data_IF_573801862042
#
_entry.id   IF_573801862042
#
_cell.length_a   1.000
_cell.length_b   1.000
_cell.length_c   1.000
_cell.angle_alpha   90.00
_cell.angle_beta   90.00
_cell.angle_gamma   90.00
#
_symmetry.space_group_name_H-M   'P 1'
#
loop_
_entity.id
_entity.type
_entity.pdbx_description
1 polymer ?
#
# COMPACT_ATOMS: atom_id res chain seq x y z
N UNK A 1 -21.02 28.54 -18.33
CA UNK A 1 -20.99 27.84 -17.19
C UNK A 1 -21.11 26.62 -16.62
N UNK A 2 -20.75 25.59 -17.04
CA UNK A 2 -21.12 24.31 -16.81
C UNK A 2 -20.09 23.38 -15.97
N UNK A 3 -19.20 23.92 -16.52
CA UNK A 3 -17.54 23.07 -16.56
C UNK A 3 -17.30 23.14 -14.78
N UNK A 4 -17.69 24.04 -13.69
CA UNK A 4 -17.14 23.93 -12.81
C UNK A 4 -17.70 23.08 -11.97
N UNK A 5 -19.08 22.75 -12.06
CA UNK A 5 -19.92 21.86 -11.44
C UNK A 5 -20.06 20.47 -12.01
N UNK A 6 -19.47 20.40 -13.11
CA UNK A 6 -19.40 18.74 -13.58
C UNK A 6 -17.84 18.41 -12.56
N UNK A 7 -16.70 18.85 -12.94
CA UNK A 7 -15.51 18.77 -12.38
C UNK A 7 -15.39 18.87 -10.38
N UNK A 8 -16.43 19.66 -9.55
CA UNK A 8 -16.86 19.46 -8.11
C UNK A 8 -17.33 17.77 -8.57
N UNK A 9 -18.33 17.59 -9.01
CA UNK A 9 -19.52 16.67 -9.18
C UNK A 9 -17.93 14.88 -9.39
N UNK A 10 -17.32 15.48 -10.61
CA UNK A 10 -16.53 14.06 -10.55
C UNK A 10 -15.22 13.76 -9.56
N UNK A 11 -15.16 14.87 -8.84
CA UNK A 11 -14.11 15.17 -7.51
C UNK A 11 -14.65 14.60 -6.35
N UNK A 12 -15.99 14.58 -6.01
CA UNK A 12 -17.11 14.17 -5.03
C UNK A 12 -16.87 12.63 -5.49
N UNK A 13 -17.27 12.05 -6.55
CA UNK A 13 -17.30 10.82 -6.74
C UNK A 13 -16.49 10.10 -6.59
N UNK A 14 -15.19 10.66 -6.98
CA UNK A 14 -14.07 9.78 -6.92
C UNK A 14 -13.56 9.76 -5.35
N UNK A 15 -13.83 10.99 -4.83
CA UNK A 15 -13.43 10.76 -3.11
C UNK A 15 -14.59 10.00 -2.59
N UNK A 16 -15.47 9.65 -2.83
CA UNK A 16 -16.90 8.69 -2.16
C UNK A 16 -16.04 7.54 -2.27
N UNK A 17 -15.63 7.31 -3.51
CA UNK A 17 -14.81 5.78 -4.14
C UNK A 17 -14.34 5.52 -3.25
N UNK A 18 -12.58 6.22 -2.70
CA UNK A 18 -11.52 6.21 -2.08
C UNK A 18 -12.01 5.85 -0.63
N UNK A 19 -13.10 6.67 -0.20
CA UNK A 19 -13.53 6.54 1.27
C UNK A 19 -14.34 5.16 1.34
N UNK A 20 -14.94 4.84 0.59
CA UNK A 20 -15.67 3.65 0.67
C UNK A 20 -14.96 2.57 0.51
N UNK A 21 -13.52 2.45 -0.51
CA UNK A 21 -12.21 1.40 -0.35
C UNK A 21 -11.28 1.52 0.58
N UNK A 22 -10.88 2.82 1.48
CA UNK A 22 -10.95 2.56 2.52
C UNK A 22 -10.96 1.91 3.85
N UNK A 23 -12.52 2.54 3.36
CA UNK A 23 -13.20 1.78 5.07
C UNK A 23 -13.29 0.30 4.83
N UNK A 24 -13.34 -0.03 3.55
CA UNK A 24 -14.06 -1.94 3.18
C UNK A 24 -12.30 -2.32 3.88
N UNK A 25 -10.93 -1.69 3.06
CA UNK A 25 -9.96 -2.39 3.78
C UNK A 25 -9.72 -1.93 5.56
N UNK A 26 -10.20 -1.25 6.12
CA UNK A 26 -10.12 -1.30 7.70
C UNK A 26 -10.84 -1.80 8.16
N UNK A 27 -11.92 -2.47 7.45
CA UNK A 27 -12.69 -3.28 8.08
C UNK A 27 -12.23 -4.84 7.96
N UNK A 28 -11.76 -5.08 6.81
CA UNK A 28 -10.67 -6.08 6.83
C UNK A 28 -9.17 -6.56 8.03
N UNK A 29 -8.43 -5.37 7.80
CA UNK A 29 -7.71 -5.34 8.66
C UNK A 29 -8.26 -5.91 9.87
N UNK A 30 -9.34 -5.04 10.64
CA UNK A 30 -9.49 -5.59 11.93
C UNK A 30 -10.04 -6.88 12.25
N UNK A 31 -10.56 -7.23 11.32
CA UNK A 31 -10.78 -8.57 11.16
C UNK A 31 -9.82 -9.66 10.66
N UNK A 32 -8.67 -9.23 10.17
CA UNK A 32 -7.56 -9.68 10.24
C UNK A 32 -6.73 -9.85 11.62
N UNK A 33 -6.72 -9.14 12.73
CA UNK A 33 -6.18 -8.65 13.44
C UNK A 33 -6.74 -10.19 14.36
N UNK A 34 -8.46 -9.46 14.64
CA UNK A 34 -9.41 -10.42 15.24
C UNK A 34 -9.00 -12.10 14.56
N UNK A 35 -8.70 -12.48 13.82
CA UNK A 35 -8.53 -14.11 13.69
C UNK A 35 -6.97 -14.44 13.91
N UNK A 36 -5.87 -13.81 13.73
CA UNK A 36 -5.05 -13.79 14.25
C UNK A 36 -4.58 -13.78 15.73
N UNK A 37 -5.19 -12.86 16.37
CA UNK A 37 -5.51 -13.32 17.98
C UNK A 37 -6.21 -14.59 18.46
N UNK A 38 -7.07 -15.10 17.72
CA UNK A 38 -7.77 -16.01 17.45
C UNK A 38 -6.78 -17.07 18.09
N UNK A 39 -5.92 -17.25 16.77
CA UNK A 39 -5.21 -18.42 16.41
C UNK A 39 -3.95 -18.36 17.33
N UNK A 40 -3.37 -17.33 18.15
CA UNK A 40 -2.19 -17.41 18.47
C UNK A 40 -2.47 -17.92 20.06
N UNK A 41 -4.14 -17.46 20.36
CA UNK A 41 -4.42 -18.20 21.67
C UNK A 41 -4.93 -19.91 21.76
N UNK A 42 -4.96 -20.28 20.84
CA UNK A 42 -5.04 -21.43 20.15
C UNK A 42 -3.87 -22.09 20.51
N UNK A 43 -2.73 -21.47 19.34
CA UNK A 43 -1.81 -22.25 19.50
C UNK A 43 -0.65 -22.24 20.77
N UNK A 44 -1.12 -20.56 21.49
CA UNK A 44 -1.07 -20.56 23.61
C UNK A 44 -1.28 -21.62 24.04
N UNK A 45 -2.56 -22.03 23.95
CA UNK A 45 -3.21 -23.37 24.83
C UNK A 45 -2.79 -24.59 24.35
N UNK A 46 -2.62 -25.24 22.71
CA UNK A 46 -2.07 -26.15 22.47
C UNK A 46 -0.50 -25.92 23.02
N UNK A 47 0.55 -25.12 23.11
CA UNK A 47 1.54 -25.18 23.58
C UNK A 47 1.67 -25.84 25.14
N UNK A 48 0.57 -24.68 25.97
CA UNK A 48 0.65 -24.99 27.38
C UNK A 48 -0.15 -26.57 27.73
N UNK A 49 -0.56 -27.62 26.91
CA UNK A 49 -0.79 -28.79 27.06
C UNK A 49 0.67 -29.22 26.66
N UNK A 50 1.25 -29.38 25.62
CA UNK A 50 2.65 -29.64 25.37
C UNK A 50 3.41 -29.90 26.44
N UNK A 51 3.48 -28.65 27.02
CA UNK A 51 4.58 -28.02 28.07
C UNK A 51 4.16 -29.17 29.87
N UNK A 52 2.92 -29.45 29.79
CA UNK A 52 2.16 -30.01 30.46
C UNK A 52 2.30 -31.44 30.48
N UNK A 53 2.42 -32.03 29.57
CA UNK A 53 2.61 -34.01 28.80
C UNK A 53 3.94 -33.75 29.20
N UNK A 54 5.06 -32.79 28.97
CA UNK A 54 6.44 -32.81 29.47
C UNK A 54 6.07 -33.23 31.03
N UNK A 55 5.95 -32.80 31.57
CA UNK A 55 5.33 -33.34 33.33
C UNK A 55 5.39 -33.88 33.43
N UNK A 56 4.69 -35.05 32.62
CA UNK A 56 3.53 -36.09 33.08
C UNK A 56 2.39 -36.16 33.67
N UNK A 57 1.85 -35.11 33.10
CA UNK A 57 0.29 -34.65 33.55
C UNK A 57 -0.25 -35.42 32.10
N UNK A 58 -1.21 -36.05 32.65
CA UNK A 58 -2.23 -36.78 31.61
C UNK A 58 -3.02 -36.02 30.84
N UNK A 59 -2.58 -35.89 29.74
CA UNK A 59 -3.07 -34.85 28.58
C UNK A 59 -4.61 -35.41 27.91
N UNK A 60 -5.64 -34.79 27.27
CA UNK A 60 -6.83 -34.92 26.60
C UNK A 60 -6.34 -34.97 25.24
N UNK A 61 -6.35 -35.69 24.47
CA UNK A 61 -5.51 -35.89 23.43
C UNK A 61 -6.82 -35.33 22.64
N UNK A 62 -8.14 -35.55 23.00
CA UNK A 62 -9.11 -35.30 21.92
C UNK A 62 -9.30 -33.53 22.22
N UNK A 63 -8.88 -32.99 23.11
CA UNK A 63 -8.80 -31.50 23.14
C UNK A 63 -7.52 -30.82 22.40
N UNK A 64 -6.28 -32.04 22.16
CA UNK A 64 -4.96 -31.36 21.23
C UNK A 64 -5.41 -31.49 20.09
N UNK A 65 -5.99 -32.49 19.40
CA UNK A 65 -6.60 -32.65 17.97
C UNK A 65 -8.15 -31.54 17.97
N UNK A 66 -8.58 -31.32 18.52
CA UNK A 66 -9.64 -29.97 18.30
C UNK A 66 -9.00 -28.53 18.15
N UNK A 67 -7.60 -28.39 19.01
CA UNK A 67 -6.67 -27.08 18.63
C UNK A 67 -5.74 -26.83 17.70
N UNK A 68 -5.51 -28.33 17.24
CA UNK A 68 -4.58 -28.65 15.83
C UNK A 68 -5.64 -28.19 14.56
N UNK A 69 -6.96 -28.67 14.29
CA UNK A 69 -7.83 -28.29 13.42
C UNK A 69 -8.11 -27.21 13.67
N UNK A 70 -8.42 -26.52 14.58
CA UNK A 70 -8.78 -24.94 14.55
C UNK A 70 -7.73 -23.85 14.77
N UNK A 71 -6.59 -24.41 14.61
CA UNK A 71 -5.62 -23.27 14.48
C UNK A 71 -5.39 -23.35 12.86
N UNK A 72 -5.34 -24.82 12.32
CA UNK A 72 -5.38 -24.82 10.49
C UNK A 72 -6.42 -24.12 9.88
N UNK A 73 -7.82 -24.67 10.41
CA UNK A 73 -8.96 -23.47 10.26
C UNK A 73 -8.80 -21.88 10.27
N UNK A 74 -8.46 -21.55 11.40
CA UNK A 74 -8.19 -20.02 11.14
C UNK A 74 -6.87 -19.73 10.68
N UNK A 75 -6.07 -20.59 10.28
CA UNK A 75 -4.73 -20.35 9.05
C UNK A 75 -5.21 -20.00 7.79
N UNK A 76 -6.27 -20.72 7.71
CA UNK A 76 -7.13 -20.69 6.40
C UNK A 76 -7.76 -19.37 6.14
N UNK A 77 -8.30 -19.18 7.45
CA UNK A 77 -8.88 -17.81 6.92
C UNK A 77 -8.54 -16.58 7.22
N UNK A 78 -7.11 -16.38 7.75
CA UNK A 78 -6.07 -15.48 7.64
C UNK A 78 -5.34 -15.46 6.11
N UNK A 79 -5.29 -16.36 5.72
CA UNK A 79 -4.80 -16.84 4.16
C UNK A 79 -5.83 -16.00 3.28
N UNK A 80 -7.36 -16.28 3.64
CA UNK A 80 -8.00 -15.74 2.84
C UNK A 80 -8.20 -14.29 3.08
N UNK A 81 -8.38 -13.77 4.26
CA UNK A 81 -8.34 -12.35 4.44
C UNK A 81 -7.55 -11.61 4.39
N UNK A 82 -6.11 -12.28 4.13
CA UNK A 82 -5.25 -11.49 3.60
C UNK A 82 -4.84 -11.66 1.95
N UNK A 83 -5.62 -12.62 1.39
CA UNK A 83 -5.71 -12.46 -0.32
C UNK A 83 -6.89 -11.46 -0.68
N UNK A 84 -7.76 -11.20 0.16
CA UNK A 84 -8.80 -10.49 -0.12
C UNK A 84 -8.17 -8.92 -0.06
N UNK A 85 -7.53 -8.54 0.90
CA UNK A 85 -6.99 -7.37 1.34
C UNK A 85 -5.98 -6.93 -0.06
N UNK A 86 -5.21 -8.24 -0.41
CA UNK A 86 -4.31 -7.68 -1.94
C UNK A 86 -4.54 -7.25 -2.74
N UNK A 87 -6.25 -8.17 -3.00
CA UNK A 87 -7.20 -8.08 -4.12
C UNK A 87 -7.43 -6.75 -4.09
N UNK A 88 -7.87 -6.20 -2.94
CA UNK A 88 -8.30 -4.53 -2.98
C UNK A 88 -7.48 -3.76 -3.09
N UNK A 89 -6.17 -3.88 -2.64
CA UNK A 89 -4.88 -3.03 -2.61
C UNK A 89 -4.54 -2.74 -4.63
N UNK A 90 -4.31 -4.23 -5.03
CA UNK A 90 -4.11 -4.10 -6.61
C UNK A 90 -5.12 -3.48 -7.22
N UNK A 91 -6.57 -3.50 -7.13
CA UNK A 91 -7.62 -2.57 -7.61
C UNK A 91 -7.84 -1.32 -7.32
N UNK A 92 -7.63 -0.85 -6.50
CA UNK A 92 -7.32 0.43 -5.71
C UNK A 92 -6.17 1.10 -6.95
N UNK A 93 -4.96 0.10 -6.95
CA UNK A 93 -3.62 1.21 -7.47
C UNK A 93 -4.19 1.24 -9.25
N UNK A 94 -5.21 0.15 -9.86
CA UNK A 94 -5.65 0.19 -11.10
C UNK A 94 -6.42 1.33 -11.42
N UNK A 95 -7.29 1.69 -10.73
CA UNK A 95 -8.47 2.83 -10.60
C UNK A 95 -6.74 4.23 -11.28
N UNK A 96 -5.96 4.45 -10.31
CA UNK A 96 -5.53 5.62 -10.11
C UNK A 96 -4.37 5.80 -11.34
N UNK A 97 -4.03 4.70 -11.63
CA UNK A 97 -3.25 5.05 -13.28
C UNK A 97 -4.14 5.38 -14.59
N UNK A 98 -4.53 6.24 -14.43
CA UNK A 98 -4.94 6.98 -15.86
C UNK A 98 -3.65 7.67 -16.16
N UNK A 99 -3.00 7.61 -17.64
CA UNK A 99 -2.29 8.10 -17.40
C UNK A 99 -2.68 9.88 -18.29
N UNK A 100 -2.03 10.86 -17.22
CA UNK A 100 -2.14 12.08 -17.42
C UNK A 100 -1.34 12.16 -19.08
N UNK A 101 -2.06 12.64 -20.33
CA UNK A 101 -1.77 12.68 -21.37
C UNK A 101 -0.11 13.47 -21.59
N UNK A 102 0.54 12.82 -21.64
CA UNK A 102 1.79 13.97 -22.50
C UNK A 102 1.35 14.93 -23.60
N UNK A 103 0.48 15.96 -23.58
CA UNK A 103 0.48 16.61 -24.65
C UNK A 103 1.04 18.29 -24.12
N UNK A 104 1.60 19.04 -24.81
CA UNK A 104 1.25 20.53 -25.12
C UNK A 104 2.19 21.01 -23.73
N UNK A 105 3.63 21.26 -23.94
CA UNK A 105 5.04 22.35 -23.77
C UNK A 105 5.74 22.56 -24.89
N UNK A 106 5.15 22.17 -25.94
CA UNK A 106 6.14 22.87 -27.28
C UNK A 106 5.65 24.76 -27.23
N UNK A 107 6.25 25.28 -26.19
CA UNK A 107 6.85 27.06 -26.83
C UNK A 107 7.83 27.36 -25.77
N UNK A 108 8.14 28.43 -26.49
CA UNK A 108 9.10 29.23 -25.60
C UNK A 108 10.45 29.37 -25.83
N UNK A 109 11.29 28.74 -26.48
CA UNK A 109 12.77 29.33 -26.28
C UNK A 109 12.90 30.66 -28.05
N UNK A 110 12.45 31.35 -27.33
CA UNK A 110 12.95 32.37 -28.67
C UNK A 110 13.75 33.39 -27.74
N UNK A 111 14.91 33.52 -28.34
CA UNK A 111 15.97 34.65 -28.00
C UNK A 111 17.20 34.53 -27.90
N UNK A 112 18.20 33.88 -28.59
CA UNK A 112 19.72 33.86 -28.43
C UNK A 112 20.08 34.81 -30.17
N UNK A 113 20.26 36.02 -30.03
CA UNK A 113 20.92 37.19 -30.88
C UNK A 113 22.33 37.13 -30.06
N UNK A 114 23.02 36.64 -30.47
CA UNK A 114 24.46 36.95 -29.95
C UNK A 114 24.85 38.38 -31.13
N UNK A 115 25.19 39.09 -30.49
CA UNK A 115 25.53 40.38 -30.89
C UNK A 115 27.61 39.97 -31.56
N UNK A 116 28.08 40.52 -32.87
CA UNK A 116 29.06 40.18 -33.72
C UNK A 116 30.44 41.02 -33.21
N UNK A 117 31.17 40.72 -32.57
CA UNK A 117 32.61 40.99 -32.54
C UNK A 117 32.62 42.48 -32.94
N UNK A 118 33.80 43.21 -31.95
CA UNK A 118 34.70 44.35 -32.70
C UNK A 118 35.76 44.36 -31.68
N UNK A 119 36.93 44.18 -31.98
CA UNK A 119 38.42 44.33 -31.51
C UNK A 119 38.62 46.06 -30.70
N UNK A 120 39.85 46.11 -29.79
CA UNK A 120 40.81 46.23 -29.89
C UNK A 120 41.55 46.17 -28.45
N UNK A 121 43.03 45.12 -28.57
CA UNK A 121 44.16 46.16 -28.06
C UNK A 121 44.59 47.34 -26.97
N UNK A 122 45.63 46.85 -26.27
CA UNK A 122 46.64 46.32 -25.95
C UNK A 122 47.37 46.49 -24.58
N UNK A 123 48.35 46.59 -24.73
CA UNK A 123 49.72 45.46 -24.12
C UNK A 123 50.36 46.01 -22.48
N UNK A 124 51.13 45.44 -21.92
CA UNK A 124 52.62 45.27 -21.42
C UNK A 124 52.33 45.47 -19.67
N UNK A 125 53.53 44.70 -18.99
CA UNK A 125 55.11 44.07 -19.12
C UNK A 125 54.76 42.81 -17.82
N UNK A 126 55.48 41.75 -18.27
CA UNK A 126 56.47 41.95 -18.49
C UNK A 126 57.62 42.16 -16.74
N UNK A 127 58.36 40.80 -15.78
CA UNK A 127 58.83 39.95 -16.21
C UNK A 127 59.96 39.38 -14.78
N UNK A 128 60.31 38.10 -15.20
CA UNK A 128 61.47 38.20 -14.20
C UNK A 128 61.12 37.78 -12.53
#
# INVERSE_FOLDING_TARGET
>A
MSSIFSKLNTELESFGRRASAALDEGRLQIELLRVKRRRDNAARDLGMIAFHREKGVAQDQRRVDALVLKIGDLEAQIASIEAQIATQKAVVVSVTDTPEDETEAEAELDAEEPIIDEAAAAPQGDGS
#
